data_IF_433373765391
#
_entry.id   IF_433373765391
#
_cell.length_a   1.000
_cell.length_b   1.000
_cell.length_c   1.000
_cell.angle_alpha   90.00
_cell.angle_beta   90.00
_cell.angle_gamma   90.00
#
_symmetry.space_group_name_H-M   'P 1'
#
loop_
_entity.id
_entity.type
_entity.pdbx_description
1 polymer ?
#
# COMPACT_ATOMS: atom_id res chain seq x y z
N UNK A 1 -74.19 -55.25 2.09
CA UNK A 1 -72.81 -54.88 1.38
C UNK A 1 -72.71 -53.81 1.34
N UNK A 2 -71.35 -52.89 2.10
CA UNK A 2 -71.15 -51.55 1.62
C UNK A 2 -70.52 -51.37 1.15
N UNK A 3 -70.48 -50.52 -0.31
CA UNK A 3 -70.01 -50.00 -1.06
C UNK A 3 -68.92 -49.04 -0.71
N UNK A 4 -67.99 -48.82 -0.37
CA UNK A 4 -67.13 -47.67 -0.09
C UNK A 4 -66.61 -46.94 -1.55
N UNK A 5 -66.75 -45.87 -1.31
CA UNK A 5 -66.52 -44.93 -2.33
C UNK A 5 -65.35 -44.23 -1.78
N UNK A 6 -63.97 -44.22 -2.81
CA UNK A 6 -62.65 -43.90 -2.82
C UNK A 6 -62.52 -42.10 -3.63
N UNK A 7 -62.56 -41.49 -2.60
CA UNK A 7 -61.99 -39.61 -2.82
C UNK A 7 -60.37 -39.98 -3.25
N UNK A 8 -60.70 -39.69 -4.00
CA UNK A 8 -59.08 -39.04 -4.87
C UNK A 8 -58.85 -37.77 -4.76
N UNK A 9 -58.45 -37.39 -3.41
CA UNK A 9 -57.85 -35.72 -3.67
C UNK A 9 -56.39 -35.56 -4.25
N UNK A 10 -56.66 -34.73 -5.40
CA UNK A 10 -55.49 -34.30 -6.59
C UNK A 10 -54.65 -32.98 -5.89
N UNK A 11 -54.11 -32.80 -5.00
CA UNK A 11 -52.94 -31.71 -4.28
C UNK A 11 -52.27 -31.72 -5.57
N UNK A 12 -52.83 -30.29 -6.05
CA UNK A 12 -52.32 -29.10 -6.91
C UNK A 12 -51.42 -28.43 -6.02
N UNK A 13 -50.12 -28.44 -6.67
CA UNK A 13 -48.32 -28.11 -5.83
C UNK A 13 -48.45 -26.90 -7.15
N UNK A 14 -49.22 -25.43 -6.24
CA UNK A 14 -48.43 -24.49 -6.48
C UNK A 14 -47.28 -24.01 -6.82
N UNK A 15 -46.44 -24.22 -7.94
CA UNK A 15 -44.75 -23.80 -7.81
C UNK A 15 -45.41 -22.43 -7.48
N UNK A 16 -44.95 -21.97 -6.62
CA UNK A 16 -44.04 -20.35 -6.47
C UNK A 16 -43.24 -20.65 -7.25
N UNK A 17 -43.69 -19.66 -8.78
CA UNK A 17 -42.59 -18.99 -9.39
C UNK A 17 -41.96 -17.78 -8.90
N UNK A 18 -41.16 -17.86 -7.79
CA UNK A 18 -40.00 -16.51 -7.10
C UNK A 18 -39.19 -16.02 -8.50
N UNK A 19 -40.16 -15.20 -8.81
CA UNK A 19 -39.33 -14.06 -9.43
C UNK A 19 -38.03 -13.98 -8.96
N UNK A 20 -36.69 -14.60 -9.15
CA UNK A 20 -35.94 -14.40 -8.86
C UNK A 20 -35.78 -12.70 -9.81
N UNK A 21 -35.29 -11.78 -8.90
CA UNK A 21 -34.90 -10.47 -9.17
C UNK A 21 -33.79 -10.62 -10.09
N UNK A 22 -33.20 -10.21 -11.30
CA UNK A 22 -32.17 -10.29 -11.68
C UNK A 22 -31.23 -9.11 -11.00
N UNK A 23 -30.08 -9.75 -10.73
CA UNK A 23 -29.01 -9.37 -9.76
C UNK A 23 -28.79 -7.56 -10.54
N UNK A 24 -28.56 -6.15 -9.58
CA UNK A 24 -28.88 -5.28 -9.58
C UNK A 24 -27.02 -5.20 -10.62
N UNK A 25 -27.13 -4.78 -12.45
CA UNK A 25 -25.62 -4.28 -12.64
C UNK A 25 -24.96 -3.54 -12.32
N UNK A 26 -23.64 -3.78 -12.27
CA UNK A 26 -22.24 -3.17 -11.77
C UNK A 26 -22.48 -1.92 -13.00
N UNK A 27 -23.04 -0.82 -12.74
CA UNK A 27 -22.96 -0.26 -14.24
C UNK A 27 -21.65 1.05 -14.18
N UNK A 28 -21.09 0.78 -15.50
CA UNK A 28 -19.63 1.16 -16.07
C UNK A 28 -19.14 2.72 -15.70
N UNK A 29 -18.39 3.09 -15.78
CA UNK A 29 -18.04 4.85 -15.82
C UNK A 29 -17.10 4.98 -14.56
N UNK A 30 -16.74 6.24 -14.31
CA UNK A 30 -16.46 6.37 -12.60
C UNK A 30 -17.23 6.81 -11.84
N UNK A 31 -16.46 6.49 -11.00
CA UNK A 31 -17.21 6.56 -9.68
C UNK A 31 -16.63 7.41 -8.35
N UNK A 32 -17.22 7.63 -7.78
CA UNK A 32 -16.57 8.34 -6.40
C UNK A 32 -16.57 7.47 -4.93
N UNK A 33 -15.53 6.77 -4.84
CA UNK A 33 -15.57 6.21 -3.41
C UNK A 33 -15.77 6.88 -1.95
N UNK A 34 -16.13 6.74 -0.84
CA UNK A 34 -16.01 7.16 0.48
C UNK A 34 -15.21 6.27 0.97
N UNK A 35 -14.15 5.97 2.30
CA UNK A 35 -14.57 5.53 3.39
C UNK A 35 -14.65 6.60 4.34
N UNK A 36 -15.77 5.86 5.32
CA UNK A 36 -15.66 6.63 6.98
C UNK A 36 -14.90 5.86 7.79
N UNK A 37 -13.44 6.13 7.51
CA UNK A 37 -12.92 5.91 8.84
C UNK A 37 -12.65 5.82 10.29
N UNK A 38 -13.19 6.87 10.76
CA UNK A 38 -13.86 7.35 11.73
C UNK A 38 -14.98 8.04 12.01
N UNK A 39 -16.27 7.56 12.47
CA UNK A 39 -17.29 8.01 12.71
C UNK A 39 -17.73 9.26 13.90
N UNK A 40 -16.33 9.00 15.10
CA UNK A 40 -16.58 9.98 16.24
C UNK A 40 -16.30 11.18 16.35
N UNK A 41 -15.37 11.50 15.47
CA UNK A 41 -15.12 12.97 15.11
C UNK A 41 -15.03 13.14 13.93
N UNK A 42 -16.19 14.40 13.52
CA UNK A 42 -17.01 14.86 12.97
C UNK A 42 -16.51 14.38 10.94
N UNK A 43 -16.79 13.16 10.96
CA UNK A 43 -16.65 12.73 9.48
C UNK A 43 -15.18 12.63 8.86
N UNK A 44 -14.40 11.76 9.51
CA UNK A 44 -13.05 11.29 9.06
C UNK A 44 -13.18 10.60 7.37
N UNK A 45 -13.95 11.36 6.27
CA UNK A 45 -14.51 10.90 5.26
C UNK A 45 -12.85 10.76 4.41
N UNK A 46 -12.26 9.28 3.61
CA UNK A 46 -11.38 9.44 3.03
C UNK A 46 -11.86 9.44 1.41
N UNK A 47 -12.45 10.33 0.84
CA UNK A 47 -12.49 10.24 -0.86
C UNK A 47 -11.72 9.47 -2.13
N UNK A 48 -11.92 8.80 -2.80
CA UNK A 48 -11.38 8.39 -3.73
C UNK A 48 -12.14 8.03 -5.27
N UNK A 49 -11.19 8.18 -6.24
CA UNK A 49 -11.74 7.83 -7.11
C UNK A 49 -11.62 6.21 -7.50
N UNK A 50 -12.82 5.88 -8.55
CA UNK A 50 -12.70 4.91 -9.17
C UNK A 50 -13.03 4.77 -10.30
N UNK A 51 -12.56 3.79 -11.24
CA UNK A 51 -13.56 3.79 -12.60
C UNK A 51 -13.99 1.86 -12.80
N UNK A 52 -15.16 1.58 -13.17
CA UNK A 52 -16.05 0.61 -13.34
C UNK A 52 -15.88 0.42 -14.85
N UNK A 53 -14.84 -1.19 -15.03
CA UNK A 53 -15.91 -1.21 -16.36
C UNK A 53 -15.20 -2.86 -16.96
N UNK A 54 -15.43 -3.47 -18.00
CA UNK A 54 -15.79 -4.52 -18.20
C UNK A 54 -13.92 -5.12 -18.94
N UNK A 55 -13.69 -6.26 -18.47
CA UNK A 55 -12.42 -6.38 -18.48
C UNK A 55 -12.80 -7.34 -20.52
N UNK A 56 -11.54 -7.53 -21.03
CA UNK A 56 -11.84 -8.29 -22.92
C UNK A 56 -12.66 -9.67 -22.57
N UNK A 57 -12.99 -10.16 -21.44
CA UNK A 57 -13.39 -11.51 -21.09
C UNK A 57 -14.88 -11.36 -20.33
N UNK A 58 -15.31 -10.39 -20.57
CA UNK A 58 -16.63 -9.46 -19.72
C UNK A 58 -17.37 -9.47 -18.91
N UNK A 59 -15.87 -9.63 -17.99
CA UNK A 59 -15.93 -9.75 -15.91
C UNK A 59 -15.84 -8.01 -15.54
N UNK A 60 -16.56 -8.34 -14.57
CA UNK A 60 -16.33 -6.63 -13.87
C UNK A 60 -14.67 -6.41 -13.15
N UNK A 61 -14.35 -5.50 -13.62
CA UNK A 61 -13.30 -4.81 -13.28
C UNK A 61 -13.34 -3.40 -12.27
N UNK A 62 -12.63 -3.27 -11.45
CA UNK A 62 -12.82 -1.76 -10.85
C UNK A 62 -11.44 -1.48 -10.60
N UNK A 63 -10.72 -0.01 -10.49
CA UNK A 63 -10.04 0.46 -11.39
C UNK A 63 -10.01 1.11 -9.55
N UNK A 64 -9.11 1.79 -8.67
CA UNK A 64 -8.80 2.56 -7.95
C UNK A 64 -7.54 3.58 -8.55
N UNK A 65 -8.24 5.12 -8.08
CA UNK A 65 -7.48 5.91 -9.38
C UNK A 65 -6.91 7.22 -8.19
N UNK A 66 -5.48 6.97 -7.92
CA UNK A 66 -4.59 7.57 -7.11
C UNK A 66 -3.87 8.60 -7.72
N UNK A 67 -3.86 10.03 -8.40
CA UNK A 67 -3.01 10.35 -9.06
C UNK A 67 -2.89 9.68 -10.73
N UNK A 68 -1.70 9.46 -10.73
CA UNK A 68 -0.60 8.52 -11.76
C UNK A 68 -0.82 6.89 -11.59
N UNK A 69 -1.18 6.66 -10.32
CA UNK A 69 -1.44 5.28 -9.83
C UNK A 69 -2.70 4.41 -10.39
N UNK A 70 -2.74 3.28 -10.71
CA UNK A 70 -3.77 2.70 -11.33
C UNK A 70 -3.95 1.52 -10.67
N UNK A 71 -4.89 1.09 -9.63
CA UNK A 71 -4.94 -0.43 -8.81
C UNK A 71 -5.93 -1.01 -9.74
N UNK A 72 -5.83 -2.31 -10.23
CA UNK A 72 -6.93 -2.62 -10.70
C UNK A 72 -7.47 -4.03 -9.76
N UNK A 73 -8.54 -3.74 -9.51
CA UNK A 73 -9.51 -5.11 -9.14
C UNK A 73 -9.56 -5.60 -9.70
N UNK A 74 -8.90 -7.01 -9.59
CA UNK A 74 -10.26 -8.49 -10.73
C UNK A 74 -10.43 -9.16 -10.11
N UNK A 75 -10.18 -9.46 -8.79
CA UNK A 75 -10.78 -10.65 -8.03
C UNK A 75 -12.23 -9.89 -7.36
N UNK A 76 -13.38 -10.23 -8.25
CA UNK A 76 -14.28 -9.85 -8.07
C UNK A 76 -15.49 -10.67 -7.75
N UNK A 77 -15.82 -10.92 -6.84
CA UNK A 77 -16.93 -12.03 -6.61
C UNK A 77 -18.38 -11.65 -6.41
N UNK A 78 -19.34 -11.97 -6.55
CA UNK A 78 -20.74 -11.65 -6.57
C UNK A 78 -21.95 -12.90 -5.63
N UNK A 79 -22.53 -12.24 -4.81
CA UNK A 79 -23.38 -13.29 -4.21
C UNK A 79 -24.61 -12.03 -4.20
N UNK A 80 -25.64 -12.62 -5.18
CA UNK A 80 -26.85 -11.54 -5.69
C UNK A 80 -26.70 -10.36 -6.10
N UNK A 81 -27.12 -9.32 -5.32
CA UNK A 81 -26.81 -7.75 -5.03
C UNK A 81 -25.55 -7.45 -4.36
N UNK A 82 -24.95 -8.31 -3.66
CA UNK A 82 -23.54 -8.23 -2.77
C UNK A 82 -22.42 -8.56 -3.92
N UNK A 83 -21.21 -7.35 -4.00
CA UNK A 83 -20.03 -7.54 -4.58
C UNK A 83 -19.03 -7.83 -3.29
N UNK A 84 -17.92 -8.61 -3.37
CA UNK A 84 -16.51 -9.06 -2.71
C UNK A 84 -15.37 -8.66 -3.38
N UNK A 85 -15.18 -7.54 -3.26
CA UNK A 85 -13.46 -6.96 -3.95
C UNK A 85 -12.62 -7.16 -3.46
N UNK A 86 -11.84 -7.95 -3.87
CA UNK A 86 -10.28 -7.92 -2.76
C UNK A 86 -9.52 -7.22 -3.47
N UNK A 87 -8.91 -6.25 -3.06
CA UNK A 87 -7.40 -5.22 -3.38
C UNK A 87 -6.40 -6.04 -3.42
N UNK A 88 -5.69 -6.10 -4.37
CA UNK A 88 -4.59 -6.57 -5.23
C UNK A 88 -3.50 -6.61 -4.10
N UNK A 89 -2.79 -7.78 -3.39
CA UNK A 89 -1.36 -7.72 -2.58
C UNK A 89 -1.55 -7.85 -1.74
N UNK A 90 -2.59 -6.99 -0.96
CA UNK A 90 -2.80 -6.69 0.61
C UNK A 90 -4.29 -7.76 0.64
N UNK A 91 -4.74 -8.06 2.15
CA UNK A 91 -5.50 -8.49 2.45
C UNK A 91 -7.22 -7.79 2.74
N UNK A 92 -7.12 -6.70 2.13
CA UNK A 92 -7.88 -5.93 2.47
C UNK A 92 -9.28 -6.09 1.03
N UNK A 93 -10.00 -6.02 1.64
CA UNK A 93 -12.01 -6.10 1.08
C UNK A 93 -12.99 -5.03 0.67
N UNK A 94 -13.12 -5.05 0.37
CA UNK A 94 -14.71 -4.15 0.17
C UNK A 94 -15.97 -5.09 -0.05
N UNK A 95 -16.72 -4.88 0.29
CA UNK A 95 -17.68 -6.14 0.23
C UNK A 95 -19.13 -5.05 0.54
N UNK A 96 -20.22 -4.50 -0.73
CA UNK A 96 -21.00 -3.91 -0.77
C UNK A 96 -22.06 -4.72 -1.89
N UNK A 97 -23.62 -3.98 -1.35
CA UNK A 97 -24.99 -4.27 -2.21
C UNK A 97 -24.35 -3.22 -2.94
N UNK A 98 -24.96 -3.64 -4.37
CA UNK A 98 -25.20 -2.80 -5.15
C UNK A 98 -26.63 -2.08 -5.37
N UNK A 99 -26.44 -1.01 -5.88
CA UNK A 99 -27.92 -0.40 -6.48
C UNK A 99 -27.29 0.36 -7.96
N UNK A 100 -28.79 0.95 -8.24
CA UNK A 100 -28.61 1.50 -9.84
C UNK A 100 -27.50 2.10 -10.29
N UNK A 101 -27.08 3.61 -9.04
CA UNK A 101 -25.66 4.55 -9.23
C UNK A 101 -25.39 4.22 -7.86
N UNK A 102 -24.85 3.35 -7.24
CA UNK A 102 -24.50 3.48 -5.60
C UNK A 102 -24.26 1.86 -5.08
N UNK A 103 -23.14 2.14 -4.37
CA UNK A 103 -22.33 1.09 -4.17
C UNK A 103 -22.35 1.64 -2.23
N UNK A 104 -22.93 0.49 -1.73
CA UNK A 104 -22.96 0.84 -0.13
C UNK A 104 -22.64 -0.69 0.70
N UNK A 105 -21.69 -0.36 1.55
CA UNK A 105 -20.94 -1.36 2.40
C UNK A 105 -19.89 -1.56 3.31
N UNK A 106 -18.72 -2.30 3.55
CA UNK A 106 -17.26 -2.00 4.32
C UNK A 106 -16.25 -2.30 3.68
N UNK A 107 -15.12 -1.56 3.89
CA UNK A 107 -13.86 -2.03 3.74
C UNK A 107 -13.49 -2.01 4.91
N UNK A 108 -12.54 -3.52 4.65
CA UNK A 108 -12.02 -4.58 5.64
C UNK A 108 -10.69 -4.40 5.25
N UNK A 109 -10.14 -3.49 6.08
CA UNK A 109 -9.01 -2.98 6.04
C UNK A 109 -7.45 -4.08 6.07
N UNK A 110 -7.95 -5.45 6.93
CA UNK A 110 -7.41 -6.88 7.11
C UNK A 110 -7.85 -7.90 6.93
N UNK A 111 -9.14 -7.86 6.04
CA UNK A 111 -9.85 -9.02 5.60
C UNK A 111 -11.41 -8.79 6.70
N UNK A 112 -12.40 -9.64 6.16
CA UNK A 112 -13.67 -9.26 6.82
C UNK A 112 -13.24 -10.20 8.24
N UNK A 113 -12.50 -11.54 8.20
CA UNK A 113 -12.27 -12.23 9.73
C UNK A 113 -11.70 -11.68 10.55
N UNK A 114 -11.38 -10.31 10.45
CA UNK A 114 -10.54 -9.27 11.30
C UNK A 114 -11.28 -8.27 12.53
N UNK A 115 -12.44 -8.34 11.23
CA UNK A 115 -13.97 -7.74 11.98
C UNK A 115 -13.65 -6.35 12.24
N UNK A 116 -12.67 -5.46 11.61
CA UNK A 116 -13.02 -3.96 11.86
C UNK A 116 -13.03 -3.66 10.57
N UNK A 117 -14.57 -2.59 10.33
CA UNK A 117 -15.37 -2.44 9.07
C UNK A 117 -15.80 -1.00 8.76
N UNK A 118 -14.84 -0.06 8.13
CA UNK A 118 -15.31 1.29 7.95
C UNK A 118 -16.01 1.13 6.54
N UNK A 119 -17.32 2.18 7.17
CA UNK A 119 -18.59 2.23 6.20
C UNK A 119 -17.39 2.47 4.64
N UNK A 120 -18.03 1.77 3.69
CA UNK A 120 -18.09 2.41 2.16
C UNK A 120 -19.16 2.61 1.47
N UNK A 121 -19.09 3.51 1.12
CA UNK A 121 -20.14 4.45 0.03
C UNK A 121 -19.37 4.80 -1.46
N UNK A 122 -20.40 4.49 -2.52
CA UNK A 122 -19.67 4.70 -3.73
C UNK A 122 -21.09 5.41 -4.60
N UNK A 123 -20.86 6.56 -5.37
CA UNK A 123 -21.67 7.02 -6.07
C UNK A 123 -20.72 6.82 -7.98
N UNK A 124 -22.18 7.08 -8.55
CA UNK A 124 -21.41 6.77 -10.38
C UNK A 124 -21.24 8.47 -10.48
N UNK A 125 -20.76 8.33 -11.76
CA UNK A 125 -20.51 9.94 -12.24
C UNK A 125 -19.74 11.10 -11.86
N UNK A 126 -19.69 11.07 -10.44
CA UNK A 126 -18.84 11.83 -9.59
C UNK A 126 -17.49 11.77 -10.34
N UNK A 127 -16.74 12.64 -10.44
CA UNK A 127 -14.95 12.49 -10.65
C UNK A 127 -14.37 13.86 -9.45
N UNK A 128 -14.56 14.28 -9.68
CA UNK A 128 -14.50 15.15 -8.49
C UNK A 128 -14.27 14.70 -6.88
N UNK A 129 -12.97 14.50 -6.55
CA UNK A 129 -12.71 13.62 -5.31
C UNK A 129 -12.92 14.48 -3.83
N UNK A 130 -13.49 15.82 -3.92
CA UNK A 130 -13.73 16.54 -2.96
C UNK A 130 -15.04 17.24 -3.23
N UNK A 131 -15.72 16.83 -4.05
CA UNK A 131 -17.32 17.43 -4.44
C UNK A 131 -17.72 18.98 -3.62
N UNK A 132 -17.62 18.50 -2.15
CA UNK A 132 -18.70 19.53 -0.99
C UNK A 132 -17.45 20.87 -1.52
N UNK A 133 -16.15 20.79 -1.93
CA UNK A 133 -15.16 22.36 -1.73
C UNK A 133 -15.38 22.54 -3.05
N UNK A 134 -16.17 23.64 -3.04
CA UNK A 134 -16.64 24.64 -4.18
C UNK A 134 -15.76 25.57 -4.78
N UNK A 135 -15.08 26.44 -3.19
CA UNK A 135 -14.69 27.72 -3.27
C UNK A 135 -13.26 27.36 -4.62
N UNK A 136 -12.96 28.35 -5.49
CA UNK A 136 -11.76 28.72 -6.33
C UNK A 136 -10.59 28.82 -5.51
N UNK A 137 -9.58 28.34 -6.15
CA UNK A 137 -8.37 28.16 -5.68
C UNK A 137 -7.89 29.10 -5.18
N UNK A 138 -7.30 30.08 -4.12
CA UNK A 138 -6.82 31.30 -4.03
C UNK A 138 -5.34 31.04 -3.46
N UNK A 139 -4.85 29.99 -3.20
CA UNK A 139 -3.45 29.79 -2.81
C UNK A 139 -2.80 28.76 -4.10
N UNK A 140 -1.54 28.76 -4.31
CA UNK A 140 -0.76 27.73 -4.82
C UNK A 140 0.29 27.09 -3.86
N UNK A 141 0.40 25.70 -3.69
CA UNK A 141 1.65 24.88 -3.72
C UNK A 141 2.34 24.23 -4.16
N UNK A 142 2.22 24.38 -5.29
CA UNK A 142 3.45 24.08 -6.51
C UNK A 142 5.03 23.89 -5.89
N UNK A 143 5.39 22.86 -5.76
CA UNK A 143 7.03 22.70 -5.64
C UNK A 143 6.95 21.54 -4.39
N UNK A 144 8.38 21.99 -3.99
CA UNK A 144 9.22 21.25 -2.79
C UNK A 144 8.70 22.23 -1.13
N UNK A 145 8.25 21.24 -0.42
CA UNK A 145 7.95 21.57 1.24
C UNK A 145 8.98 20.79 2.18
N UNK A 146 9.20 22.21 3.06
CA UNK A 146 9.38 21.43 4.47
C UNK A 146 8.36 21.15 5.20
N UNK A 147 8.40 19.64 5.71
CA UNK A 147 6.99 19.63 6.55
C UNK A 147 7.31 19.04 8.42
N UNK A 148 6.38 19.69 8.81
CA UNK A 148 6.99 19.15 10.25
C UNK A 148 5.68 18.73 10.81
N UNK A 149 5.64 17.16 11.22
CA UNK A 149 4.82 16.35 11.72
C UNK A 149 5.20 16.72 13.33
N UNK A 150 3.73 16.50 13.98
CA UNK A 150 3.78 16.94 15.13
C UNK A 150 4.50 18.12 15.65
N UNK A 151 4.49 18.98 15.40
CA UNK A 151 5.48 20.41 15.73
C UNK A 151 5.44 20.44 17.52
N UNK A 152 6.94 20.51 17.70
CA UNK A 152 7.12 21.17 19.48
C UNK A 152 6.59 19.69 19.92
N UNK A 153 6.55 18.69 20.03
CA UNK A 153 6.05 17.69 20.51
C UNK A 153 7.54 16.63 20.71
N UNK A 154 7.58 15.35 21.55
CA UNK A 154 9.13 14.78 21.77
C UNK A 154 8.94 13.74 20.33
N UNK A 155 7.77 13.78 19.61
CA UNK A 155 7.65 12.74 18.33
C UNK A 155 7.68 13.77 17.11
N UNK A 156 8.09 14.69 17.21
CA UNK A 156 8.56 16.22 15.80
C UNK A 156 9.22 15.36 15.10
N UNK A 157 8.75 15.14 13.75
CA UNK A 157 9.16 14.38 12.47
C UNK A 157 9.18 15.21 11.00
N UNK A 158 10.34 15.30 10.49
CA UNK A 158 10.51 16.43 9.23
C UNK A 158 10.68 14.94 8.08
N UNK A 159 9.47 16.28 7.42
CA UNK A 159 9.45 15.11 5.86
C UNK A 159 9.28 16.15 5.23
N UNK A 160 9.77 16.09 3.86
CA UNK A 160 9.77 16.48 2.73
C UNK A 160 8.18 16.52 1.34
N UNK A 161 7.58 17.44 1.36
CA UNK A 161 5.95 17.62 0.40
C UNK A 161 6.63 17.89 -0.71
N UNK A 162 6.27 17.16 -2.04
CA UNK A 162 6.22 17.71 -3.44
C UNK A 162 4.64 17.50 -3.94
N UNK A 163 4.57 18.64 -4.28
CA UNK A 163 3.51 18.91 -5.05
C UNK A 163 3.26 19.59 -6.52
N UNK A 164 2.65 18.85 -7.06
CA UNK A 164 2.18 19.34 -8.74
C UNK A 164 0.72 20.08 -8.23
N UNK A 165 0.49 21.23 -8.71
CA UNK A 165 -0.58 21.85 -8.98
C UNK A 165 -1.28 22.27 -10.17
N UNK A 166 -2.35 21.64 -11.12
CA UNK A 166 -2.86 22.68 -11.70
C UNK A 166 -4.60 23.15 -11.81
N UNK A 167 -4.55 24.59 -11.63
CA UNK A 167 -5.59 24.74 -11.07
C UNK A 167 -5.92 24.64 -9.49
N UNK A 168 -7.30 24.24 -9.56
CA UNK A 168 -7.61 23.76 -8.31
C UNK A 168 -7.18 21.90 -7.72
N UNK A 169 -6.58 21.41 -8.85
CA UNK A 169 -5.89 20.56 -8.77
C UNK A 169 -4.53 19.71 -7.82
N UNK A 170 -4.85 18.95 -7.60
CA UNK A 170 -3.13 18.87 -6.40
C UNK A 170 -3.03 17.73 -6.41
N UNK A 171 -1.56 17.03 -7.08
CA UNK A 171 -1.35 15.58 -6.58
C UNK A 171 0.66 15.72 -5.86
N UNK A 172 0.60 14.86 -5.30
CA UNK A 172 2.01 14.70 -5.04
C UNK A 172 1.93 13.90 -3.96
N UNK A 173 3.46 13.76 -3.39
CA UNK A 173 3.84 12.72 -2.02
C UNK A 173 4.34 13.60 -0.83
N UNK A 174 4.54 13.04 0.53
CA UNK A 174 5.37 13.09 0.67
C UNK A 174 6.32 12.28 1.00
N UNK A 175 8.11 12.71 1.05
CA UNK A 175 9.01 11.95 1.47
C UNK A 175 8.94 12.11 3.00
N UNK A 176 9.28 10.99 3.38
CA UNK A 176 10.06 10.35 5.05
C UNK A 176 11.19 9.58 4.97
N UNK A 177 11.92 9.25 5.99
CA UNK A 177 13.00 8.23 6.26
C UNK A 177 12.66 6.89 5.84
N UNK A 178 11.77 6.21 6.11
CA UNK A 178 11.38 5.05 6.09
C UNK A 178 10.75 4.80 4.32
N UNK A 179 10.55 6.31 3.56
CA UNK A 179 9.82 5.99 2.18
C UNK A 179 9.02 7.46 1.55
N UNK A 180 7.97 7.11 1.04
CA UNK A 180 7.03 7.75 0.48
C UNK A 180 5.35 7.41 0.84
N UNK A 181 4.58 8.43 0.65
CA UNK A 181 3.14 8.34 1.17
C UNK A 181 2.90 7.88 -0.28
N UNK A 182 3.47 7.44 -1.03
CA UNK A 182 2.56 6.88 -2.29
C UNK A 182 1.90 8.06 -3.43
N UNK A 183 1.02 8.15 -3.69
CA UNK A 183 0.84 8.98 -4.69
C UNK A 183 -1.01 9.63 -4.35
N UNK A 184 -0.81 10.70 -3.64
CA UNK A 184 -1.64 11.83 -3.25
C UNK A 184 -2.91 12.58 -4.17
N UNK A 185 -4.16 12.81 -4.28
CA UNK A 185 -4.50 13.63 -4.81
C UNK A 185 -5.64 13.98 -4.22
N UNK A 186 -5.91 15.14 -4.44
CA UNK A 186 -6.99 16.70 -3.94
C UNK A 186 -6.79 17.60 -4.71
N UNK A 187 -7.21 18.36 -3.56
CA UNK A 187 -7.28 19.97 -4.75
C UNK A 187 -7.34 21.19 -3.35
N UNK A 188 -7.19 22.43 -3.72
CA UNK A 188 -7.63 23.53 -3.05
C UNK A 188 -8.83 24.06 -3.50
N UNK A 189 -9.44 24.05 -2.26
CA UNK A 189 -10.75 25.35 -2.09
C UNK A 189 -10.59 26.30 -1.30
N UNK A 190 -10.32 27.79 -1.77
CA UNK A 190 -10.14 28.72 -1.51
C UNK A 190 -8.51 28.48 -0.94
N UNK A 191 -8.60 28.48 0.38
CA UNK A 191 -6.79 28.67 1.01
C UNK A 191 -6.33 27.06 1.80
N UNK A 192 -7.92 26.26 1.30
CA UNK A 192 -7.69 24.74 1.95
C UNK A 192 -7.36 23.52 1.03
N UNK A 193 -6.27 22.79 1.56
CA UNK A 193 -5.65 21.93 1.18
C UNK A 193 -6.63 20.60 1.17
N UNK A 194 -6.88 19.57 0.74
CA UNK A 194 -7.47 18.45 1.16
C UNK A 194 -6.23 17.24 -0.23
N UNK A 195 -6.06 16.38 0.55
CA UNK A 195 -5.20 15.30 -0.39
C UNK A 195 -6.05 13.82 0.55
N UNK A 196 -6.11 12.72 -0.40
CA UNK A 196 -6.84 11.69 0.03
C UNK A 196 -5.96 10.48 -0.66
N UNK A 197 -5.67 9.44 -0.63
CA UNK A 197 -5.17 8.18 -1.12
C UNK A 197 -5.82 6.81 -0.68
N UNK A 198 -5.98 5.83 -1.32
CA UNK A 198 -6.59 4.58 -1.06
C UNK A 198 -5.92 3.82 -1.93
N UNK A 199 -4.87 3.04 -1.23
CA UNK A 199 -4.01 2.00 -1.94
C UNK A 199 -4.06 0.84 -1.47
N UNK A 200 -5.09 -0.02 -0.72
CA UNK A 200 -5.29 -1.10 -0.74
C UNK A 200 -4.31 -1.35 0.85
N UNK A 201 -3.71 -1.13 1.63
CA UNK A 201 -2.63 -1.16 2.98
C UNK A 201 -3.43 0.24 3.62
N UNK A 202 -3.62 1.38 2.74
CA UNK A 202 -3.59 2.76 3.83
C UNK A 202 -4.71 3.39 2.85
N UNK A 203 -5.37 4.11 4.15
CA UNK A 203 -6.37 5.11 3.87
C UNK A 203 -6.21 6.56 4.24
N UNK A 204 -6.06 7.34 3.41
CA UNK A 204 -5.04 8.54 3.73
C UNK A 204 -5.61 9.32 3.66
N UNK A 205 -5.81 10.52 4.35
CA UNK A 205 -6.38 12.01 4.47
C UNK A 205 -5.63 13.18 4.87
N UNK A 206 -5.29 14.20 4.23
CA UNK A 206 -4.32 15.32 4.70
C UNK A 206 -5.82 16.45 4.43
N UNK A 207 -5.56 17.39 5.23
CA UNK A 207 -5.77 18.72 5.10
C UNK A 207 -5.06 19.54 5.59
N UNK A 208 -5.34 20.49 5.32
CA UNK A 208 -4.20 22.10 5.74
C UNK A 208 -4.61 23.15 5.21
N UNK A 209 -4.57 24.56 5.57
CA UNK A 209 -4.79 25.79 5.43
C UNK A 209 -3.50 26.23 4.82
N UNK A 210 -3.45 27.54 3.64
CA UNK A 210 -2.56 28.20 3.21
C UNK A 210 -2.26 29.45 3.83
N UNK A 211 -1.70 30.09 4.65
CA UNK A 211 -1.49 31.35 5.41
C UNK A 211 -1.34 32.33 4.51
N UNK A 212 -1.69 33.43 4.90
CA UNK A 212 -1.25 34.77 4.08
C UNK A 212 0.36 34.88 3.82
N UNK A 213 1.03 34.49 4.81
CA UNK A 213 2.51 34.30 4.56
C UNK A 213 3.09 33.67 3.75
N UNK A 214 2.35 32.08 2.83
CA UNK A 214 2.46 31.20 2.45
C UNK A 214 3.19 30.17 2.77
N UNK A 215 2.76 29.87 4.31
CA UNK A 215 3.18 28.51 5.15
C UNK A 215 1.60 27.51 4.80
N UNK A 216 1.90 26.42 5.38
CA UNK A 216 0.44 25.35 5.79
C UNK A 216 0.54 25.32 7.27
N UNK A 217 -1.08 25.73 7.65
CA UNK A 217 -0.53 25.73 8.82
C UNK A 217 -1.81 24.64 9.37
N UNK A 218 -2.37 24.63 10.52
CA UNK A 218 -3.82 23.66 10.52
C UNK A 218 -4.35 22.35 10.15
N UNK A 219 -3.16 21.94 9.45
CA UNK A 219 -2.66 20.52 9.02
C UNK A 219 -2.74 19.14 9.79
N UNK A 220 -3.55 18.29 9.87
CA UNK A 220 -3.96 17.24 9.81
C UNK A 220 -3.98 16.14 9.11
N UNK A 221 -3.41 14.87 9.51
CA UNK A 221 -3.35 13.70 8.43
C UNK A 221 -3.62 12.63 9.71
N UNK A 222 -4.40 11.51 8.58
CA UNK A 222 -5.32 10.80 9.21
C UNK A 222 -5.17 9.29 7.89
N UNK A 223 -4.14 8.19 8.33
CA UNK A 223 -3.92 7.29 8.07
C UNK A 223 -4.80 6.04 8.37
N UNK A 224 -5.39 5.91 9.44
CA UNK A 224 -6.23 5.15 10.43
C UNK A 224 -6.50 5.78 11.65
N UNK A 225 -7.68 5.34 12.10
CA UNK A 225 -7.94 5.84 13.72
C UNK A 225 -7.04 6.03 14.60
N UNK A 226 -5.84 5.22 14.67
CA UNK A 226 -5.16 5.02 15.99
C UNK A 226 -3.61 5.83 15.23
N UNK A 227 -3.82 6.33 13.75
CA UNK A 227 -2.44 7.06 13.20
C UNK A 227 -3.20 8.39 12.81
N UNK A 228 -2.86 9.06 13.87
CA UNK A 228 -3.31 10.47 13.18
C UNK A 228 -2.12 11.33 13.78
N UNK A 229 -2.12 12.65 13.09
CA UNK A 229 -1.02 13.73 13.47
C UNK A 229 -1.68 15.06 13.02
N UNK A 230 -0.78 15.78 13.36
CA UNK A 230 -0.89 17.49 13.17
C UNK A 230 0.47 17.37 12.45
N UNK A 231 0.18 18.95 11.47
CA UNK A 231 1.63 19.18 10.80
C UNK A 231 1.57 20.79 10.26
N UNK A 232 2.60 21.40 10.16
CA UNK A 232 2.62 22.77 9.15
C UNK A 232 3.74 22.46 8.35
N UNK A 233 3.71 23.61 7.24
CA UNK A 233 4.94 23.17 6.68
C UNK A 233 5.17 24.50 5.33
N UNK A 234 6.49 24.73 5.21
CA UNK A 234 6.87 26.07 5.03
C UNK A 234 7.58 25.96 3.62
N UNK A 235 7.40 26.40 2.54
CA UNK A 235 8.18 26.27 1.02
C UNK A 235 9.05 26.73 1.58
N UNK A 236 10.02 25.25 0.98
CA UNK A 236 11.79 25.28 1.25
C UNK A 236 12.00 24.39 -0.39
N UNK A 237 12.47 25.21 -1.41
CA UNK A 237 13.18 24.17 -2.42
C UNK A 237 14.21 23.36 -2.17
N UNK A 238 14.70 23.65 -0.92
CA UNK A 238 16.08 22.77 -0.58
C UNK A 238 15.66 21.98 0.68
N UNK A 239 14.52 21.48 1.07
CA UNK A 239 14.46 20.70 1.77
C UNK A 239 14.71 19.47 1.47
N UNK A 240 15.72 18.73 2.66
CA UNK A 240 15.86 17.40 2.44
C UNK A 240 16.01 16.63 3.63
N UNK A 241 15.44 15.16 3.02
CA UNK A 241 15.82 14.15 4.54
C UNK A 241 17.17 13.96 4.90
N UNK A 242 17.17 13.54 6.04
CA UNK A 242 18.52 13.12 6.59
C UNK A 242 18.60 11.65 5.33
N UNK A 243 20.22 11.98 5.36
CA UNK A 243 21.13 10.89 4.18
C UNK A 243 21.05 9.45 4.90
N UNK A 244 20.65 8.27 3.95
CA UNK A 244 20.71 7.00 4.67
C UNK A 244 21.78 6.43 5.08
N UNK A 245 23.10 6.95 5.21
CA UNK A 245 24.45 6.83 5.78
C UNK A 245 24.19 7.48 7.27
N UNK A 246 23.34 8.34 7.22
CA UNK A 246 23.44 8.81 8.67
C UNK A 246 22.39 8.06 9.65
N UNK A 247 21.42 7.67 8.87
CA UNK A 247 19.99 6.70 9.36
C UNK A 247 20.33 5.61 9.86
N UNK A 248 21.41 4.89 8.87
CA UNK A 248 21.42 3.48 9.50
C UNK A 248 22.87 3.20 9.25
N UNK A 249 23.69 2.39 10.34
CA UNK A 249 25.03 1.71 10.10
C UNK A 249 25.12 0.36 10.28
N UNK A 250 26.20 -0.03 10.24
CA UNK A 250 26.72 -1.41 11.18
C UNK A 250 27.53 -0.95 12.70
N UNK A 251 27.02 -1.87 13.48
CA UNK A 251 27.32 -1.84 14.81
C UNK A 251 29.24 -2.44 14.61
N UNK A 252 29.68 -1.41 15.48
CA UNK A 252 31.48 -1.95 15.52
C UNK A 252 31.52 -3.59 15.31
N UNK A 253 32.05 -4.36 14.22
CA UNK A 253 32.62 -5.57 14.41
C UNK A 253 32.78 -5.61 13.08
N UNK A 254 32.29 -7.24 12.80
CA UNK A 254 32.34 -7.94 11.27
C UNK A 254 31.45 -7.49 10.65
N UNK A 255 31.81 -7.23 9.02
CA UNK A 255 31.30 -6.84 8.00
C UNK A 255 30.72 -7.42 7.15
N UNK A 256 29.95 -8.54 8.25
CA UNK A 256 29.27 -9.88 7.64
C UNK A 256 27.54 -10.03 8.18
N UNK A 257 26.97 -10.41 7.88
CA UNK A 257 25.74 -11.06 7.95
C UNK A 257 25.05 -12.41 8.03
N UNK A 258 24.46 -12.53 8.71
CA UNK A 258 24.15 -13.86 8.79
C UNK A 258 22.41 -13.76 8.63
N UNK A 259 22.07 -15.05 8.55
CA UNK A 259 20.34 -15.48 8.91
C UNK A 259 20.24 -16.83 8.61
N UNK A 260 18.79 -17.29 9.58
CA UNK A 260 18.66 -18.65 9.12
C UNK A 260 16.94 -18.32 9.47
N UNK A 261 16.23 -18.57 8.49
CA UNK A 261 14.77 -17.92 8.34
C UNK A 261 13.97 -19.75 7.28
N UNK A 262 13.14 -19.81 7.57
CA UNK A 262 12.13 -20.64 7.07
C UNK A 262 11.63 -19.89 5.62
N UNK A 263 11.95 -20.65 4.60
CA UNK A 263 10.75 -20.62 3.36
C UNK A 263 9.20 -20.80 3.26
N UNK A 264 8.81 -20.91 2.15
CA UNK A 264 7.35 -20.74 2.29
C UNK A 264 6.92 -22.12 2.41
N UNK A 265 8.24 -23.38 1.13
CA UNK A 265 8.05 -24.89 1.81
C UNK A 265 8.17 -25.22 3.15
N UNK A 266 9.15 -24.47 4.20
CA UNK A 266 8.85 -25.00 6.03
C UNK A 266 10.34 -25.28 5.91
N UNK A 267 11.39 -24.93 4.74
CA UNK A 267 12.87 -25.72 4.92
C UNK A 267 13.36 -24.60 5.34
N UNK A 268 14.57 -24.37 6.70
CA UNK A 268 15.31 -23.85 6.75
C UNK A 268 16.78 -22.83 5.33
N UNK A 269 16.54 -21.64 5.58
CA UNK A 269 17.29 -21.51 4.13
C UNK A 269 18.24 -20.27 5.36
N UNK A 270 19.68 -20.58 5.24
CA UNK A 270 20.90 -19.75 5.60
C UNK A 270 21.69 -19.05 4.58
N UNK A 271 22.07 -18.01 4.80
CA UNK A 271 23.40 -17.21 4.48
C UNK A 271 24.39 -17.80 3.70
N UNK A 272 24.55 -19.11 4.72
CA UNK A 272 25.79 -19.63 4.53
C UNK A 272 25.92 -20.85 3.66
N UNK A 273 24.70 -20.88 3.25
CA UNK A 273 23.56 -22.25 2.01
C UNK A 273 24.84 -22.00 0.84
N UNK A 274 25.04 -23.06 0.06
CA UNK A 274 25.83 -23.14 -1.20
C UNK A 274 25.48 -22.04 -2.36
N UNK A 275 23.92 -22.16 -2.45
CA UNK A 275 23.12 -21.08 -3.35
C UNK A 275 23.57 -19.91 -3.36
N UNK A 276 24.51 -19.37 -2.59
CA UNK A 276 24.54 -17.90 -2.52
C UNK A 276 26.33 -17.64 -1.91
N UNK A 277 27.04 -18.79 -1.77
CA UNK A 277 28.40 -18.87 -2.49
C UNK A 277 28.74 -18.00 -3.18
N UNK A 278 29.56 -17.58 -3.39
CA UNK A 278 30.42 -16.46 -4.24
C UNK A 278 29.58 -15.92 -5.13
N UNK A 279 28.29 -15.29 -4.51
CA UNK A 279 27.44 -14.68 -4.91
C UNK A 279 27.18 -13.21 -5.02
N UNK A 280 27.07 -11.88 -5.57
CA UNK A 280 26.40 -11.13 -4.80
C UNK A 280 24.90 -11.22 -4.44
N UNK A 281 25.01 -10.75 -2.89
CA UNK A 281 23.52 -10.96 -2.40
C UNK A 281 22.95 -9.89 -1.58
N UNK A 282 21.60 -9.39 -2.31
CA UNK A 282 20.69 -8.36 -1.66
C UNK A 282 19.53 -9.22 -0.58
N UNK A 283 19.77 -8.71 0.94
CA UNK A 283 18.80 -8.83 1.54
C UNK A 283 18.35 -7.80 1.86
N UNK A 284 16.66 -8.20 2.22
CA UNK A 284 16.02 -7.12 2.34
C UNK A 284 15.27 -7.23 3.18
N UNK A 285 14.79 -6.76 4.43
CA UNK A 285 14.07 -6.60 5.45
C UNK A 285 12.45 -6.05 5.00
N UNK A 286 11.65 -7.28 5.19
CA UNK A 286 10.42 -6.75 4.39
C UNK A 286 9.14 -7.26 4.82
N UNK A 287 8.09 -7.12 4.44
CA UNK A 287 6.78 -7.76 4.73
C UNK A 287 5.89 -7.68 3.91
N UNK A 288 4.65 -8.37 4.29
CA UNK A 288 3.79 -8.52 2.81
C UNK A 288 2.51 -7.02 3.30
N UNK A 289 2.47 -6.35 4.03
CA UNK A 289 1.50 -5.58 4.94
C UNK A 289 1.86 -3.71 4.03
N UNK A 290 3.32 -4.06 3.63
CA UNK A 290 4.27 -2.73 3.50
C UNK A 290 4.28 -2.00 2.16
N UNK A 291 3.34 -1.01 1.79
CA UNK A 291 3.38 -0.15 0.44
C UNK A 291 4.92 -0.38 -0.26
N UNK A 292 5.83 0.55 0.64
CA UNK A 292 6.95 0.52 0.08
C UNK A 292 8.03 -0.49 -0.29
N UNK A 293 7.36 -1.61 0.53
CA UNK A 293 8.16 -3.08 0.59
C UNK A 293 7.79 -3.76 -1.13
N UNK A 294 6.75 -3.44 -0.99
CA UNK A 294 6.03 -3.95 -2.85
C UNK A 294 6.34 -3.34 -3.53
N UNK A 295 6.97 -2.00 -3.88
CA UNK A 295 7.41 -0.86 -4.86
C UNK A 295 9.00 -1.51 -5.19
N UNK A 296 9.44 -1.74 -3.73
CA UNK A 296 11.41 -2.26 -3.44
C UNK A 296 10.55 -3.65 -4.22
N UNK A 297 9.77 -4.79 -3.73
CA UNK A 297 9.85 -5.84 -4.51
C UNK A 297 9.55 -5.90 -5.76
N UNK A 298 9.07 -5.30 -6.83
CA UNK A 298 8.70 -5.38 -8.05
C UNK A 298 10.33 -4.92 -9.11
N UNK A 299 10.52 -3.75 -8.17
CA UNK A 299 11.84 -3.15 -9.11
C UNK A 299 12.76 -4.48 -8.47
N UNK A 300 13.09 -5.21 -7.70
CA UNK A 300 13.85 -6.44 -7.55
C UNK A 300 13.69 -7.95 -7.99
N UNK A 301 12.59 -7.84 -8.19
CA UNK A 301 11.89 -8.87 -9.49
C UNK A 301 12.48 -8.50 -10.81
N UNK A 302 12.56 -7.32 -11.31
CA UNK A 302 13.15 -7.00 -12.50
C UNK A 302 14.94 -7.00 -12.21
N UNK A 303 15.17 -6.60 -11.43
CA UNK A 303 16.93 -6.58 -11.12
C UNK A 303 16.93 -8.21 -11.45
N UNK A 304 16.69 -9.13 -10.61
CA UNK A 304 17.00 -10.44 -10.40
C UNK A 304 16.60 -11.19 -11.58
N UNK A 305 15.64 -10.70 -12.57
CA UNK A 305 15.63 -11.11 -13.33
C UNK A 305 16.62 -10.94 -14.64
N UNK A 306 16.83 -10.16 -14.61
CA UNK A 306 18.25 -9.35 -15.21
C UNK A 306 19.64 -10.07 -14.89
N UNK A 307 19.90 -9.85 -13.46
CA UNK A 307 20.86 -10.09 -13.01
C UNK A 307 21.42 -11.71 -12.34
N UNK A 308 20.17 -12.42 -12.25
CA UNK A 308 20.63 -13.83 -11.46
C UNK A 308 21.52 -14.84 -12.26
N UNK A 309 21.41 -14.72 -13.32
CA UNK A 309 22.01 -15.78 -14.11
C UNK A 309 23.80 -15.27 -14.05
N UNK A 310 24.01 -14.18 -13.85
CA UNK A 310 25.44 -13.42 -13.74
C UNK A 310 25.66 -13.39 -12.10
N UNK A 311 25.11 -13.91 -11.59
CA UNK A 311 25.20 -14.55 -10.20
C UNK A 311 24.95 -13.49 -9.33
N UNK A 312 23.83 -12.73 -9.05
CA UNK A 312 22.72 -12.33 -8.38
C UNK A 312 22.16 -13.18 -7.54
N UNK A 313 21.65 -12.76 -6.16
CA UNK A 313 21.22 -13.39 -5.66
C UNK A 313 20.12 -12.66 -4.68
N UNK A 314 18.48 -12.68 -4.63
CA UNK A 314 17.95 -11.54 -3.52
C UNK A 314 16.79 -12.48 -2.56
N UNK A 315 16.84 -12.00 -0.94
CA UNK A 315 15.98 -12.86 -0.07
C UNK A 315 15.47 -11.91 0.34
N UNK A 316 14.24 -12.11 0.47
CA UNK A 316 13.25 -10.82 1.52
C UNK A 316 13.26 -11.54 2.50
N UNK A 317 13.52 -11.37 3.52
CA UNK A 317 13.57 -11.53 5.22
C UNK A 317 12.24 -10.91 5.65
N UNK A 318 11.07 -11.59 5.70
CA UNK A 318 9.53 -11.24 6.04
C UNK A 318 9.33 -11.08 7.46
N UNK A 319 9.05 -10.07 8.07
CA UNK A 319 8.04 -9.84 9.26
C UNK A 319 6.75 -9.38 8.92
N UNK A 320 6.14 -11.04 9.87
CA UNK A 320 5.08 -10.85 9.46
C UNK A 320 3.89 -10.89 10.43
N UNK A 321 2.62 -11.92 10.87
CA UNK A 321 2.37 -12.05 11.68
C UNK A 321 2.81 -12.91 12.96
N UNK A 322 2.57 -13.29 13.66
CA UNK A 322 2.79 -14.41 14.76
C UNK A 322 2.70 -15.98 14.36
N UNK A 323 1.32 -16.24 13.76
CA UNK A 323 1.28 -17.65 13.22
C UNK A 323 1.42 -17.31 11.41
N UNK A 324 2.59 -18.72 11.54
CA UNK A 324 3.75 -19.12 10.47
C UNK A 324 2.75 -19.25 9.17
N UNK A 325 1.44 -19.91 9.49
CA UNK A 325 0.74 -20.15 8.15
C UNK A 325 -0.19 -19.65 7.32
N UNK A 326 -0.67 -18.77 8.27
CA UNK A 326 -0.99 -17.01 7.75
C UNK A 326 -0.26 -16.53 7.57
N UNK A 327 0.73 -16.04 8.07
CA UNK A 327 2.06 -15.69 7.31
C UNK A 327 2.34 -15.78 6.11
N UNK A 328 2.68 -17.25 5.82
CA UNK A 328 2.97 -18.17 4.60
C UNK A 328 2.30 -17.35 2.94
N UNK A 329 1.13 -17.97 3.69
CA UNK A 329 -0.21 -16.99 2.50
C UNK A 329 -0.23 -15.91 2.14
N UNK A 330 0.22 -15.19 3.49
CA UNK A 330 -0.11 -13.79 2.90
C UNK A 330 1.38 -13.56 1.90
N UNK A 331 2.70 -14.20 2.42
CA UNK A 331 3.82 -14.15 1.14
C UNK A 331 3.51 -13.83 0.34
N UNK A 332 3.28 -15.86 0.15
CA UNK A 332 2.61 -16.21 -1.39
C UNK A 332 1.90 -15.28 -2.09
N UNK A 333 0.54 -14.76 -1.23
CA UNK A 333 0.12 -13.70 -2.12
C UNK A 333 1.15 -12.79 -2.65
N UNK A 334 1.70 -11.87 -1.79
CA UNK A 334 2.33 -10.72 -1.98
C UNK A 334 3.07 -11.24 -3.08
N UNK A 335 3.93 -12.29 -2.87
CA UNK A 335 5.01 -12.50 -4.26
C UNK A 335 4.62 -12.77 -5.48
N UNK A 336 3.53 -13.27 -5.76
CA UNK A 336 2.10 -13.73 -6.97
C UNK A 336 1.97 -12.86 -7.10
N UNK A 337 1.15 -11.88 -6.33
CA UNK A 337 0.99 -9.78 -7.21
C UNK A 337 2.10 -9.22 -7.39
N UNK A 338 3.37 -9.33 -6.87
CA UNK A 338 4.21 -8.27 -7.03
C UNK A 338 5.38 -9.06 -8.19
N UNK A 339 4.82 -9.96 -8.79
CA UNK A 339 5.74 -10.47 -9.90
C UNK A 339 6.77 -11.01 -9.31
N UNK A 340 7.42 -11.00 -7.44
CA UNK A 340 8.46 -11.79 -7.30
C UNK A 340 8.84 -12.94 -7.58
N UNK A 341 10.14 -13.07 -8.01
CA UNK A 341 10.73 -14.27 -8.42
C UNK A 341 12.08 -14.93 -7.97
N UNK A 342 12.19 -14.38 -6.93
CA UNK A 342 13.21 -14.29 -5.87
C UNK A 342 13.10 -14.96 -4.67
N UNK A 343 13.57 -15.39 -3.24
CA UNK A 343 13.68 -15.56 -2.19
C UNK A 343 13.19 -15.00 -1.53
N UNK A 344 11.71 -15.40 -0.47
CA UNK A 344 11.21 -14.64 0.19
C UNK A 344 11.14 -16.18 1.67
N UNK A 345 11.43 -15.60 3.04
CA UNK A 345 11.51 -16.09 4.14
C UNK A 345 11.46 -15.43 5.22
N UNK A 346 10.38 -16.01 5.80
CA UNK A 346 9.48 -15.92 7.11
C UNK A 346 10.68 -15.70 8.10
N UNK A 347 10.85 -14.40 8.48
CA UNK A 347 11.65 -13.65 9.74
C UNK A 347 11.67 -13.77 10.84
N UNK A 348 10.31 -13.97 11.21
CA UNK A 348 9.53 -13.84 12.65
C UNK A 348 8.15 -12.65 12.21
N UNK A 349 7.87 -12.82 14.30
CA UNK A 349 6.36 -11.75 14.03
C UNK A 349 6.72 -10.08 13.81
N UNK A 350 5.87 -9.27 12.93
CA UNK A 350 6.41 -7.86 13.16
C UNK A 350 6.91 -7.33 15.27
N UNK A 351 7.93 -6.93 15.20
CA UNK A 351 8.00 -6.03 16.49
C UNK A 351 9.53 -5.77 16.31
N UNK A 352 9.70 -5.00 17.36
CA UNK A 352 11.13 -4.54 17.65
C UNK A 352 12.28 -5.55 18.27
N UNK A 353 11.77 -6.50 19.37
CA UNK A 353 12.51 -7.81 19.68
C UNK A 353 12.90 -9.11 18.24
N UNK A 354 12.11 -8.96 17.57
CA UNK A 354 12.11 -9.75 16.38
C UNK A 354 12.81 -8.92 15.16
N UNK A 355 12.77 -7.76 14.99
CA UNK A 355 13.87 -6.98 14.14
C UNK A 355 15.52 -6.85 14.68
N UNK A 356 15.95 -6.54 16.16
CA UNK A 356 16.61 -6.24 16.74
C UNK A 356 17.56 -7.97 16.80
N UNK A 357 16.81 -8.92 17.02
CA UNK A 357 17.64 -9.97 16.51
C UNK A 357 17.52 -10.31 15.37
N UNK A 358 16.78 -10.23 14.07
CA UNK A 358 17.16 -10.52 13.01
C UNK A 358 18.61 -9.70 12.44
N UNK A 359 18.36 -8.38 12.48
CA UNK A 359 19.00 -7.08 11.80
C UNK A 359 20.08 -6.97 13.09
N UNK A 360 20.67 -8.01 13.81
CA UNK A 360 21.06 -7.88 14.98
C UNK A 360 22.69 -6.78 14.69
N UNK A 361 23.26 -6.75 13.61
CA UNK A 361 24.35 -5.86 13.87
C UNK A 361 24.07 -4.69 12.86
N UNK A 362 22.86 -4.56 12.72
CA UNK A 362 22.22 -3.23 12.00
C UNK A 362 22.24 -1.90 13.35
N UNK A 363 22.61 -0.69 12.95
CA UNK A 363 21.90 0.22 14.35
C UNK A 363 21.66 1.69 13.39
N UNK A 364 21.33 2.16 14.40
CA UNK A 364 20.20 3.67 13.98
C UNK A 364 18.59 3.13 13.02
N UNK A 365 18.16 3.88 12.43
CA UNK A 365 16.73 3.64 12.15
C UNK A 365 16.45 2.58 10.70
N UNK A 366 16.17 1.16 11.06
CA UNK A 366 16.06 0.48 10.87
C UNK A 366 14.42 0.51 10.01
N UNK A 367 14.08 0.82 8.89
CA UNK A 367 12.56 1.17 8.18
C UNK A 367 12.23 -0.05 7.69
N UNK A 368 10.92 -0.23 6.93
CA UNK A 368 10.21 -1.38 5.82
C UNK A 368 10.32 -1.14 5.11
N UNK A 369 11.05 -0.77 3.33
CA UNK A 369 12.48 -2.01 3.77
C UNK A 369 13.66 -1.45 4.08
N UNK A 370 14.22 -2.26 4.03
CA UNK A 370 15.72 -2.17 4.40
C UNK A 370 16.61 -2.88 3.89
N UNK A 371 17.79 -2.66 2.77
CA UNK A 371 17.95 -3.92 2.10
C UNK A 371 19.87 -3.50 2.56
N UNK A 372 20.65 -4.56 2.68
CA UNK A 372 21.38 -5.24 2.71
C UNK A 372 22.70 -5.40 1.59
N UNK A 373 23.69 -5.01 1.22
CA UNK A 373 24.28 -5.09 -0.24
C UNK A 373 25.40 -6.05 0.52
N UNK A 374 25.75 -7.36 0.33
CA UNK A 374 26.75 -8.02 0.06
C UNK A 374 27.65 -8.33 -1.47
N UNK A 375 28.72 -8.73 -0.92
CA UNK A 375 29.62 -9.02 -2.36
C UNK A 375 30.00 -10.26 -2.31
N UNK A 376 30.62 -10.66 -3.23
CA UNK A 376 30.84 -12.14 -3.38
C UNK A 376 32.00 -12.68 -2.46
N UNK A 377 32.63 -11.87 -1.50
CA UNK A 377 33.22 -11.95 -0.34
C UNK A 377 32.35 -12.41 0.90
N UNK A 378 31.47 -11.98 0.74
CA UNK A 378 30.27 -12.29 1.84
C UNK A 378 30.57 -11.11 3.18
N UNK A 379 30.76 -9.88 2.21
CA UNK A 379 30.86 -8.89 3.32
C UNK A 379 30.00 -7.98 2.45
N UNK A 380 29.47 -7.22 3.30
CA UNK A 380 28.55 -5.60 3.33
C UNK A 380 29.46 -4.78 2.74
N UNK A 381 28.33 -4.31 1.66
CA UNK A 381 29.44 -3.08 1.08
C UNK A 381 28.55 -1.99 0.88
N UNK A 382 26.77 -1.87 1.14
CA UNK A 382 25.86 -1.00 0.98
C UNK A 382 25.00 -1.10 2.15
N UNK A 383 24.28 -0.23 2.83
CA UNK A 383 22.83 -0.74 3.72
C UNK A 383 22.46 0.56 3.04
N UNK A 384 20.38 0.28 2.66
CA UNK A 384 20.14 1.33 2.45
C UNK A 384 18.36 0.94 3.12
N UNK A 385 18.00 2.12 3.96
CA UNK A 385 16.80 1.95 4.61
C UNK A 385 15.65 2.95 4.03
N UNK A 386 14.37 2.73 3.85
CA UNK A 386 13.35 3.11 3.56
C UNK A 386 13.20 2.80 1.49
N UNK A 387 12.39 3.53 1.13
CA UNK A 387 12.21 3.12 -0.66
C UNK A 387 11.88 4.54 -0.37
N UNK A 388 12.12 4.96 -1.90
CA UNK A 388 11.31 6.11 -2.38
C UNK A 388 10.51 5.37 -4.21
N UNK A 389 9.47 5.14 -3.80
CA UNK A 389 8.55 4.20 -4.77
C UNK A 389 8.04 5.21 -6.59
N UNK A 390 7.61 5.02 -7.06
CA UNK A 390 7.34 5.65 -8.33
C UNK A 390 6.62 6.61 -8.07
N UNK A 391 5.85 6.70 -7.04
CA UNK A 391 5.19 8.49 -6.87
C UNK A 391 5.74 9.30 -6.76
N UNK A 392 7.17 9.39 -6.77
CA UNK A 392 8.08 10.17 -6.03
C UNK A 392 9.04 10.70 -7.50
N UNK A 393 8.59 9.87 -8.76
CA UNK A 393 9.57 10.68 -10.17
C UNK A 393 10.85 10.75 -9.84
N UNK A 394 11.34 11.27 -10.21
CA UNK A 394 12.74 11.46 -9.56
C UNK A 394 14.08 10.92 -9.02
N UNK A 395 13.16 10.64 -7.64
CA UNK A 395 13.67 10.33 -6.83
C UNK A 395 13.73 8.69 -7.16
N UNK A 396 12.56 8.03 -7.49
CA UNK A 396 12.68 6.68 -7.78
C UNK A 396 13.64 6.36 -8.74
N UNK A 397 13.76 6.90 -9.61
CA UNK A 397 14.40 7.01 -10.93
C UNK A 397 16.02 7.05 -10.58
N UNK A 398 16.63 8.02 -10.11
CA UNK A 398 17.64 7.68 -8.93
C UNK A 398 18.34 6.29 -8.08
N UNK A 399 17.35 6.14 -7.43
CA UNK A 399 17.25 4.99 -6.90
C UNK A 399 17.47 3.97 -7.82
N UNK A 400 16.59 3.78 -8.71
CA UNK A 400 16.94 2.23 -9.86
C UNK A 400 18.12 2.60 -9.79
N UNK A 401 18.61 3.57 -10.77
CA UNK A 401 20.18 3.70 -11.50
C UNK A 401 21.11 3.50 -10.50
N UNK A 402 20.98 3.87 -9.10
CA UNK A 402 22.24 4.00 -8.47
C UNK A 402 22.09 2.23 -7.53
N UNK A 403 21.17 1.93 -7.80
CA UNK A 403 20.99 0.58 -7.38
C UNK A 403 21.38 -0.52 -8.12
N UNK A 404 21.03 -0.22 -9.54
CA UNK A 404 21.62 -1.04 -10.88
C UNK A 404 23.10 -0.91 -10.80
N UNK A 405 23.61 0.28 -10.96
CA UNK A 405 24.99 0.60 -10.71
C UNK A 405 25.92 -0.53 -10.02
N UNK A 406 25.46 -0.25 -8.59
CA UNK A 406 26.14 -1.15 -7.87
C UNK A 406 26.49 -2.52 -7.58
N UNK A 407 25.01 -3.21 -8.07
CA UNK A 407 24.74 -4.00 -8.67
C UNK A 407 25.98 -4.60 -9.83
N UNK A 408 25.94 -4.13 -10.95
CA UNK A 408 26.81 -4.14 -11.61
C UNK A 408 28.26 -3.97 -11.38
N UNK A 409 28.34 -3.38 -10.89
CA UNK A 409 30.21 -3.32 -10.47
C UNK A 409 30.43 -4.37 -9.44
N UNK A 410 29.44 -5.18 -8.31
CA UNK A 410 29.50 -6.13 -7.56
C UNK A 410 29.57 -7.39 -8.51
N UNK A 411 29.12 -7.60 -9.36
CA UNK A 411 29.02 -8.90 -10.56
C UNK A 411 29.96 -9.00 -11.13
N UNK A 412 31.26 -7.59 -11.14
CA UNK A 412 32.40 -7.44 -12.22
C UNK A 412 33.40 -7.74 -11.32
N UNK A 413 33.52 -7.46 -9.61
CA UNK A 413 34.32 -8.06 -8.60
C UNK A 413 34.72 -10.19 -8.74
#
# INVERSE_FOLDING_TARGET
MKLKSLIVGALAIAAAAACSKKPAELAQGPWLGVLVVDSTEQGMEVPFNMNVYKTAAGLDSVEIVNAGEKIAITEITRSGDTLTMQLPVFTSEIVAVVGADSLKGCYYPKGKENGTCYKFYAVKGITDRFPAATEAATANIQGRWEVIENPGTPDSTVMVGEFKQEGAKVTGTWLNTGGDMRYLEGKISGNKLMLSAVDGAHTLIMTGEVTADGKIANGKFMGSPKWKSVWTAVKNDNANLPTVESLIHLKKGPKTFQFACVNLKGDTVKLSDNQFKGKVVIVTASGSWCPNCMDETRFFSELYTKYNAKGLEIVALCFEGKDLESSKKAMERFAKQTGANYTFLYAGPRGKETKDKVLYNLEGQVAFPTSIFINRKGEIVKLHTGFSGPGTGEHYTQLVEETTALVEKLLKE
#
